data_IF_229395497713
#
_entry.id   IF_229395497713
#
_cell.length_a   1.000
_cell.length_b   1.000
_cell.length_c   1.000
_cell.angle_alpha   90.00
_cell.angle_beta   90.00
_cell.angle_gamma   90.00
#
_symmetry.space_group_name_H-M   'P 1'
#
loop_
_entity.id
_entity.type
_entity.pdbx_description
1 polymer ?
#
# COMPACT_ATOMS: atom_id res chain seq x y z
N UNK A 1 -2.07 34.49 28.11
CA UNK A 1 -0.56 34.10 27.85
C UNK A 1 0.11 32.97 28.96
N UNK A 2 -0.76 31.74 29.25
CA UNK A 2 -0.40 30.42 29.80
C UNK A 2 -1.46 29.67 29.53
N UNK A 3 -1.64 29.26 28.40
CA UNK A 3 -2.27 28.22 27.44
C UNK A 3 -1.19 28.13 26.00
N UNK A 4 -0.51 28.35 26.03
CA UNK A 4 0.88 27.83 25.43
C UNK A 4 2.26 26.71 26.14
N UNK A 5 1.96 26.86 27.58
CA UNK A 5 3.10 25.71 27.78
C UNK A 5 2.17 24.35 28.21
N UNK A 6 1.08 23.87 28.26
CA UNK A 6 0.68 22.85 28.20
C UNK A 6 0.35 22.01 27.60
N UNK A 7 0.66 22.77 26.08
CA UNK A 7 0.74 22.10 24.53
C UNK A 7 2.37 21.37 24.61
N UNK A 8 3.52 21.96 24.86
CA UNK A 8 4.79 20.98 25.27
C UNK A 8 4.93 20.09 25.74
N UNK A 9 3.93 19.74 26.81
CA UNK A 9 4.44 18.67 27.72
C UNK A 9 3.87 17.08 27.30
N UNK A 10 2.91 17.23 26.31
CA UNK A 10 2.39 16.44 25.94
C UNK A 10 3.06 15.59 24.73
N UNK A 11 4.15 16.19 24.04
CA UNK A 11 5.11 15.67 23.10
C UNK A 11 6.37 14.69 23.26
N UNK A 12 6.31 15.39 24.91
CA UNK A 12 7.47 14.02 25.49
C UNK A 12 6.71 12.79 26.11
N UNK A 13 5.85 11.78 25.45
CA UNK A 13 5.48 10.63 26.11
C UNK A 13 6.29 9.57 25.11
N UNK A 14 7.29 9.37 25.83
CA UNK A 14 7.89 8.24 26.18
C UNK A 14 9.09 7.57 24.52
N UNK A 15 10.28 8.05 24.71
CA UNK A 15 11.34 7.09 24.20
C UNK A 15 11.53 6.01 25.24
N UNK A 16 10.92 5.17 25.08
CA UNK A 16 10.95 3.81 25.81
C UNK A 16 12.68 3.42 25.60
N UNK A 17 13.93 2.97 26.17
CA UNK A 17 14.98 2.26 26.00
C UNK A 17 14.81 1.33 24.89
N UNK A 18 14.87 1.34 23.32
CA UNK A 18 14.58 0.72 22.62
C UNK A 18 15.85 -0.02 22.47
N UNK A 19 16.88 0.15 22.76
CA UNK A 19 18.10 -0.69 23.19
C UNK A 19 17.63 -1.87 23.59
N UNK A 20 16.71 -2.27 24.59
CA UNK A 20 16.44 -3.40 25.23
C UNK A 20 15.33 -4.14 24.71
N UNK A 21 14.56 -3.63 23.56
CA UNK A 21 13.69 -4.34 23.05
C UNK A 21 14.14 -4.92 22.09
N UNK A 22 12.90 -6.28 22.43
CA UNK A 22 13.41 -7.55 21.20
C UNK A 22 12.64 -6.83 19.59
N UNK A 23 11.70 -5.97 20.19
CA UNK A 23 11.54 -5.76 18.73
C UNK A 23 10.96 -4.21 18.77
N UNK A 24 10.66 -3.72 17.70
CA UNK A 24 10.38 -2.23 17.81
C UNK A 24 9.56 -2.40 16.04
N UNK A 25 8.35 -1.88 17.01
CA UNK A 25 7.00 -1.49 15.51
C UNK A 25 7.17 -0.33 15.27
N UNK A 26 7.19 -0.03 14.30
CA UNK A 26 6.71 1.71 13.58
C UNK A 26 5.78 1.18 12.49
N UNK A 27 4.97 2.63 11.89
CA UNK A 27 4.18 2.86 10.51
C UNK A 27 5.13 3.27 9.66
N UNK A 28 5.47 3.54 8.52
CA UNK A 28 6.50 4.29 7.36
C UNK A 28 6.05 5.75 7.43
N UNK A 29 5.43 5.95 8.17
CA UNK A 29 5.39 7.50 8.56
C UNK A 29 6.54 8.37 9.55
N UNK A 30 7.76 7.55 9.95
CA UNK A 30 8.75 7.84 9.97
C UNK A 30 9.64 8.28 8.64
N UNK A 31 10.57 9.24 9.25
CA UNK A 31 11.98 9.96 8.13
C UNK A 31 12.86 8.91 8.12
N UNK A 32 13.69 9.18 6.71
CA UNK A 32 14.61 8.78 5.74
C UNK A 32 15.97 8.73 7.85
N UNK A 33 16.16 9.87 8.29
CA UNK A 33 16.77 9.51 9.19
C UNK A 33 16.66 8.73 10.11
N UNK A 34 15.30 8.66 10.44
CA UNK A 34 14.57 7.99 12.11
C UNK A 34 14.82 6.42 11.29
N UNK A 35 14.66 6.17 10.01
CA UNK A 35 14.94 4.75 9.49
C UNK A 35 16.22 4.24 9.55
N UNK A 36 17.37 5.29 8.83
CA UNK A 36 18.88 4.80 9.35
C UNK A 36 19.17 4.30 10.54
N UNK A 37 18.41 5.52 11.79
CA UNK A 37 19.28 4.97 13.16
C UNK A 37 18.36 4.13 13.83
N UNK A 38 17.02 3.25 13.61
CA UNK A 38 16.42 2.12 13.38
C UNK A 38 17.37 1.28 12.97
N UNK A 39 17.91 1.14 11.67
CA UNK A 39 18.32 0.33 10.69
C UNK A 39 19.97 0.26 12.00
N UNK A 40 20.77 0.88 12.07
CA UNK A 40 21.90 1.36 12.89
C UNK A 40 21.38 0.34 14.35
N UNK A 41 20.19 0.33 15.34
CA UNK A 41 19.94 -0.08 16.46
C UNK A 41 20.14 -1.48 16.25
N UNK A 42 19.06 -2.02 15.09
CA UNK A 42 18.92 -3.46 14.50
C UNK A 42 20.44 -3.84 14.71
N UNK A 43 21.26 -3.34 13.91
CA UNK A 43 22.76 -3.84 13.35
C UNK A 43 23.48 -3.95 14.78
N UNK A 44 23.25 -2.80 15.68
CA UNK A 44 23.96 -3.13 16.61
C UNK A 44 23.97 -3.50 17.92
N UNK A 45 22.66 -4.21 17.83
CA UNK A 45 21.46 -4.67 19.44
C UNK A 45 20.75 -5.81 18.96
N UNK A 46 20.85 -6.13 17.59
CA UNK A 46 19.92 -7.28 17.31
C UNK A 46 18.61 -6.72 17.30
N UNK A 47 17.81 -6.02 17.19
CA UNK A 47 16.55 -5.36 17.80
C UNK A 47 15.77 -5.91 16.61
N UNK A 48 14.46 -6.90 16.41
CA UNK A 48 13.79 -6.81 14.99
C UNK A 48 13.17 -5.36 14.51
N UNK A 49 13.01 -5.07 13.67
CA UNK A 49 12.19 -4.19 13.01
C UNK A 49 11.03 -4.38 12.16
N UNK A 50 9.54 -4.03 12.79
CA UNK A 50 8.78 -4.41 12.39
C UNK A 50 7.73 -3.45 12.04
N UNK A 51 7.50 -3.18 10.03
CA UNK A 51 6.96 -2.23 9.76
C UNK A 51 5.94 -3.19 8.58
N UNK A 52 4.93 -3.67 8.95
CA UNK A 52 4.46 -4.68 8.13
C UNK A 52 3.77 -4.20 6.84
N UNK A 53 3.35 -2.71 6.77
CA UNK A 53 3.20 -1.67 5.47
C UNK A 53 4.60 -1.74 4.41
N UNK A 54 5.36 -1.08 5.01
CA UNK A 54 7.19 -1.15 4.01
C UNK A 54 7.33 -2.46 4.00
N UNK A 55 7.27 -3.28 4.89
CA UNK A 55 7.87 -5.31 4.55
C UNK A 55 6.74 -5.71 3.33
N UNK A 56 5.78 -5.66 2.94
CA UNK A 56 5.11 -5.70 1.81
C UNK A 56 5.29 -5.15 0.81
N UNK A 57 5.23 -4.13 0.64
CA UNK A 57 6.28 -3.14 -0.36
C UNK A 57 7.51 -3.87 -0.98
N UNK A 58 8.51 -3.95 0.02
CA UNK A 58 9.93 -4.20 -0.12
C UNK A 58 9.74 -5.48 -0.55
N UNK A 59 8.96 -6.21 0.30
CA UNK A 59 9.26 -7.74 -0.99
C UNK A 59 8.58 -7.87 -2.39
N UNK A 60 7.59 -6.77 -2.62
CA UNK A 60 7.07 -6.77 -4.03
C UNK A 60 8.21 -5.80 -4.94
N UNK A 61 8.82 -4.65 -4.53
CA UNK A 61 9.69 -4.35 -5.16
C UNK A 61 10.78 -5.07 -5.30
N UNK A 62 11.56 -5.97 -4.71
CA UNK A 62 12.26 -6.81 -4.81
C UNK A 62 12.17 -7.81 -5.73
N UNK A 63 10.75 -8.65 -5.78
CA UNK A 63 10.48 -9.42 -6.73
C UNK A 63 10.03 -8.68 -7.71
N UNK A 64 9.91 -7.58 -8.25
CA UNK A 64 9.46 -6.85 -9.26
C UNK A 64 10.50 -6.33 -10.04
N UNK A 65 11.73 -5.81 -9.34
CA UNK A 65 13.04 -5.79 -9.96
C UNK A 65 13.82 -7.20 -10.31
N UNK A 66 13.95 -8.05 -10.08
CA UNK A 66 13.99 -9.46 -10.18
C UNK A 66 13.23 -9.46 -11.97
N UNK A 67 12.59 -8.60 -12.61
CA UNK A 67 11.81 -9.16 -14.07
C UNK A 67 12.01 -7.75 -14.27
N UNK A 68 12.10 -6.59 -14.08
CA UNK A 68 12.55 -5.24 -14.45
C UNK A 68 13.60 -4.70 -14.64
N UNK A 69 14.66 -5.60 -14.73
CA UNK A 69 16.26 -5.60 -13.72
C UNK A 69 16.28 -3.89 -13.70
N UNK A 70 15.31 -3.13 -12.82
CA UNK A 70 15.53 -1.89 -12.62
C UNK A 70 15.59 -2.06 -11.01
N UNK A 71 16.20 -1.88 -9.88
CA UNK A 71 15.59 -1.61 -8.53
C UNK A 71 14.69 -0.59 -8.25
N UNK A 72 14.39 0.07 -9.15
CA UNK A 72 13.20 1.27 -8.93
C UNK A 72 11.86 1.29 -10.02
N UNK A 73 10.77 0.76 -9.96
CA UNK A 73 9.92 1.50 -11.64
C UNK A 73 10.30 2.52 -12.47
N UNK A 74 10.34 2.61 -13.37
CA UNK A 74 10.30 3.63 -14.16
C UNK A 74 9.41 5.20 -13.99
N UNK A 75 8.50 5.00 -14.13
CA UNK A 75 6.95 5.93 -14.10
C UNK A 75 7.29 6.98 -12.73
N UNK A 76 6.63 8.06 -12.74
CA UNK A 76 6.73 8.77 -12.06
C UNK A 76 5.36 9.50 -12.02
N UNK A 77 5.04 10.52 -11.53
CA UNK A 77 3.36 11.19 -11.15
C UNK A 77 3.26 12.40 -12.71
N UNK A 78 4.63 12.66 -13.09
CA UNK A 78 4.94 13.09 -14.05
C UNK A 78 4.44 12.27 -15.22
N UNK A 79 5.28 11.23 -14.86
CA UNK A 79 4.96 10.33 -16.76
C UNK A 79 3.00 10.08 -16.88
N UNK A 80 2.76 9.88 -15.93
CA UNK A 80 1.24 9.26 -15.52
C UNK A 80 0.53 10.92 -16.13
N UNK A 81 0.89 12.24 -15.48
CA UNK A 81 0.05 13.25 -16.08
C UNK A 81 0.37 13.44 -17.84
N UNK A 82 1.42 12.97 -18.46
CA UNK A 82 1.18 13.01 -19.57
C UNK A 82 0.66 11.59 -20.47
N UNK A 83 0.14 10.60 -19.53
CA UNK A 83 -0.35 9.19 -20.18
C UNK A 83 -1.45 9.57 -21.26
N UNK A 84 -1.41 9.21 -22.17
CA UNK A 84 -2.81 8.86 -22.96
C UNK A 84 -4.21 8.05 -22.68
N UNK A 85 -3.04 6.82 -22.06
CA UNK A 85 -3.71 5.78 -21.12
C UNK A 85 -3.33 5.54 -19.76
N UNK A 86 -4.06 5.24 -18.67
CA UNK A 86 -3.43 4.73 -17.92
C UNK A 86 -4.58 3.57 -17.08
N UNK A 87 -3.52 2.90 -17.01
CA UNK A 87 -4.10 1.49 -16.40
C UNK A 87 -3.85 1.38 -14.97
N UNK A 88 -4.99 1.17 -14.13
CA UNK A 88 -4.41 1.12 -12.85
C UNK A 88 -4.93 -0.42 -12.13
N UNK A 89 -4.06 -1.02 -11.52
CA UNK A 89 -4.53 -2.52 -10.71
C UNK A 89 -4.27 -2.49 -9.28
N UNK A 90 -5.23 -3.15 -8.86
CA UNK A 90 -5.19 -2.87 -7.32
C UNK A 90 -5.08 -1.43 -6.08
N UNK A 91 -5.62 -0.44 -6.56
CA UNK A 91 -5.98 0.53 -6.34
C UNK A 91 -7.35 1.35 -6.23
N UNK A 92 -7.63 1.44 -4.95
CA UNK A 92 -9.34 2.00 -4.78
C UNK A 92 -8.96 3.09 -4.20
N UNK A 93 -9.39 4.52 -5.42
CA UNK A 93 -8.95 5.93 -4.75
C UNK A 93 -10.10 6.62 -3.74
N UNK A 94 -10.90 5.95 -3.16
CA UNK A 94 -11.48 6.24 -2.21
C UNK A 94 -11.13 6.43 -0.84
N UNK A 95 -10.28 5.23 -1.23
CA UNK A 95 -8.87 5.23 0.30
C UNK A 95 -7.81 6.73 0.45
N UNK A 96 -8.23 7.06 1.73
CA UNK A 96 -7.47 8.46 2.16
C UNK A 96 -6.35 8.05 2.66
N UNK A 97 -5.93 6.78 2.67
CA UNK A 97 -4.29 6.62 3.47
C UNK A 97 -3.27 7.09 2.75
N UNK A 98 -2.62 7.59 1.63
CA UNK A 98 -1.67 7.99 0.99
C UNK A 98 -1.63 9.61 0.29
N UNK A 99 -0.97 10.54 0.48
CA UNK A 99 -0.73 11.54 0.18
C UNK A 99 -0.79 11.83 -1.22
N UNK A 100 -0.28 10.49 -2.25
CA UNK A 100 0.42 9.77 -3.08
C UNK A 100 -1.14 9.65 -3.88
N UNK A 101 -2.08 9.06 -3.71
CA UNK A 101 -3.20 8.85 -3.60
C UNK A 101 -3.95 10.28 -4.00
N UNK A 102 -4.10 10.80 -3.22
CA UNK A 102 -4.57 12.42 -3.54
C UNK A 102 -4.25 12.57 -4.12
N UNK A 103 -2.96 13.28 -4.82
CA UNK A 103 -2.22 13.89 -5.85
C UNK A 103 -2.39 13.07 -7.35
N UNK A 104 -2.04 11.83 -7.06
CA UNK A 104 -2.37 10.89 -8.25
C UNK A 104 -4.01 11.29 -9.00
N UNK A 105 -4.93 10.89 -7.77
CA UNK A 105 -6.75 10.84 -7.86
C UNK A 105 -6.98 12.57 -8.88
N UNK A 106 -6.25 13.82 -8.22
CA UNK A 106 -6.20 15.03 -8.89
C UNK A 106 -5.81 15.10 -10.77
N UNK A 107 -4.70 14.50 -10.67
CA UNK A 107 -4.14 14.15 -11.91
C UNK A 107 -4.68 13.73 -12.65
N UNK A 108 -5.13 12.32 -12.79
CA UNK A 108 -6.23 11.29 -13.11
C UNK A 108 -7.63 12.13 -13.82
N UNK A 109 -8.25 12.87 -12.79
CA UNK A 109 -9.74 13.99 -12.87
C UNK A 109 -8.97 15.19 -13.66
N UNK A 110 -7.72 15.57 -13.66
CA UNK A 110 -7.81 17.19 -14.40
C UNK A 110 -7.30 16.73 -15.93
N UNK A 111 -6.32 15.83 -16.09
CA UNK A 111 -5.78 15.52 -17.54
C UNK A 111 -6.65 14.49 -18.01
N UNK A 112 -7.60 13.91 -17.63
CA UNK A 112 -8.44 12.95 -18.15
C UNK A 112 -7.87 11.91 -19.51
N UNK A 113 -6.52 11.30 -18.47
CA UNK A 113 -6.38 10.01 -19.95
C UNK A 113 -7.46 9.06 -20.08
N UNK A 114 -7.23 8.49 -20.96
CA UNK A 114 -8.04 7.02 -21.03
C UNK A 114 -7.89 6.27 -20.03
N UNK A 115 -9.21 5.14 -19.29
CA UNK A 115 -8.60 5.04 -18.01
C UNK A 115 -9.09 3.42 -18.13
N UNK A 116 -8.33 2.53 -17.93
CA UNK A 116 -8.57 1.06 -17.95
C UNK A 116 -8.57 0.70 -16.26
N UNK A 117 -9.68 1.20 -15.38
CA UNK A 117 -9.58 0.79 -14.11
C UNK A 117 -9.73 -1.01 -13.51
N UNK A 118 -8.56 -1.68 -13.13
CA UNK A 118 -8.62 -3.13 -12.75
C UNK A 118 -8.88 -3.23 -11.01
N UNK A 119 -10.02 -3.72 -10.85
CA UNK A 119 -10.47 -3.53 -9.17
C UNK A 119 -11.24 -4.42 -9.00
N UNK A 120 -11.76 -5.12 -8.13
CA UNK A 120 -13.23 -6.25 -7.23
C UNK A 120 -14.40 -4.96 -6.90
N UNK A 121 -13.91 -4.07 -7.19
CA UNK A 121 -15.15 -2.85 -6.04
C UNK A 121 -14.78 -2.22 -7.27
N UNK A 122 -15.81 -1.10 -7.74
CA UNK A 122 -16.37 -0.01 -8.19
C UNK A 122 -15.55 1.05 -7.87
N UNK A 123 -14.99 2.23 -8.27
CA UNK A 123 -14.63 3.65 -7.60
C UNK A 123 -15.64 4.32 -7.66
N UNK A 124 -16.30 5.11 -6.57
CA UNK A 124 -16.95 6.47 -7.25
C UNK A 124 -16.29 7.55 -7.44
N UNK A 125 -15.11 7.65 -7.53
CA UNK A 125 -14.63 8.62 -7.72
C UNK A 125 -14.08 8.81 -9.04
N UNK A 126 -14.12 7.75 -9.22
CA UNK A 126 -13.49 7.26 -11.19
C UNK A 126 -14.28 7.15 -12.16
N UNK A 127 -15.50 6.97 -11.89
CA UNK A 127 -16.57 6.22 -12.27
C UNK A 127 -16.90 7.02 -14.05
N UNK A 128 -16.70 8.57 -13.92
CA UNK A 128 -16.63 9.27 -15.30
C UNK A 128 -15.70 9.32 -16.34
N UNK A 129 -14.43 8.50 -15.77
CA UNK A 129 -13.50 9.15 -16.64
C UNK A 129 -13.09 7.70 -16.97
N UNK A 130 -13.63 6.51 -16.52
CA UNK A 130 -13.18 5.19 -17.02
C UNK A 130 -13.96 4.11 -18.14
N UNK A 131 -12.70 4.10 -19.31
CA UNK A 131 -13.06 3.44 -20.42
C UNK A 131 -13.30 1.98 -20.81
N UNK A 132 -12.53 1.53 -19.63
CA UNK A 132 -12.83 0.02 -19.39
C UNK A 132 -12.72 0.02 -17.90
N UNK A 133 -13.58 -0.78 -17.34
CA UNK A 133 -13.61 -1.37 -15.76
C UNK A 133 -13.47 -2.87 -15.82
N UNK A 134 -12.33 -3.69 -15.51
CA UNK A 134 -11.74 -4.94 -15.50
C UNK A 134 -12.09 -5.30 -14.21
N UNK A 135 -13.67 -6.07 -13.70
CA UNK A 135 -13.63 -6.50 -12.46
C UNK A 135 -13.20 -8.17 -12.52
N UNK A 136 -12.15 -8.26 -11.53
CA UNK A 136 -11.74 -9.87 -11.62
C UNK A 136 -12.12 -9.71 -9.70
N UNK A 137 -12.04 -11.37 -9.53
CA UNK A 137 -12.67 -12.44 -8.30
C UNK A 137 -11.64 -11.46 -7.33
N UNK A 138 -12.09 -11.52 -6.01
CA UNK A 138 -10.92 -11.06 -4.84
C UNK A 138 -10.12 -12.75 -4.61
N UNK A 139 -8.54 -12.51 -4.83
CA UNK A 139 -7.71 -13.13 -4.69
C UNK A 139 -7.44 -13.86 -6.02
N UNK A 140 -7.80 -13.45 -6.96
CA UNK A 140 -7.33 -13.37 -8.35
C UNK A 140 -6.09 -13.28 -9.06
N UNK A 141 -5.28 -11.93 -8.01
CA UNK A 141 -4.99 -10.83 -8.83
C UNK A 141 -3.90 -11.62 -9.52
N UNK A 142 -3.05 -12.41 -8.96
CA UNK A 142 -2.13 -13.23 -10.01
C UNK A 142 -2.30 -13.79 -11.40
N UNK A 143 -3.47 -14.67 -11.31
CA UNK A 143 -4.02 -14.90 -12.59
C UNK A 143 -4.68 -13.09 -13.35
N UNK A 144 -4.61 -12.44 -13.14
CA UNK A 144 -5.18 -11.06 -13.67
C UNK A 144 -4.07 -10.82 -14.11
N UNK A 145 -2.97 -10.74 -13.31
CA UNK A 145 -1.69 -10.52 -13.95
C UNK A 145 -0.78 -10.69 -14.95
N UNK A 146 -1.43 -12.03 -14.50
CA UNK A 146 -0.64 -13.13 -16.19
C UNK A 146 -1.17 -13.04 -17.42
N UNK A 147 -2.60 -12.34 -16.97
CA UNK A 147 -3.76 -11.97 -18.19
C UNK A 147 -3.09 -11.12 -19.07
N UNK A 148 -2.70 -10.04 -18.17
CA UNK A 148 -2.31 -8.71 -18.89
C UNK A 148 -0.94 -9.22 -19.38
N UNK A 149 -0.22 -9.78 -18.79
CA UNK A 149 0.96 -10.14 -19.18
C UNK A 149 0.95 -10.23 -20.66
N UNK A 150 0.11 -12.08 -20.80
CA UNK A 150 0.27 -12.33 -21.93
C UNK A 150 -0.80 -11.08 -23.37
N UNK A 151 -1.44 -10.63 -22.33
CA UNK A 151 -2.25 -10.10 -23.82
C UNK A 151 -1.41 -9.00 -23.71
N UNK A 152 -0.44 -8.20 -23.59
CA UNK A 152 0.22 -7.08 -23.80
C UNK A 152 1.63 -7.18 -24.01
N UNK A 153 2.27 -9.00 -24.31
CA UNK A 153 3.48 -8.80 -24.36
C UNK A 153 3.26 -10.27 -25.98
N UNK A 154 2.09 -11.02 -26.01
CA UNK A 154 2.44 -12.36 -27.14
C UNK A 154 2.81 -11.95 -28.66
N UNK A 155 2.57 -10.42 -28.72
CA UNK A 155 3.52 -9.96 -29.99
C UNK A 155 5.01 -9.05 -29.71
N UNK A 156 5.01 -9.31 -28.76
CA UNK A 156 6.65 -8.75 -28.35
C UNK A 156 8.04 -9.52 -28.31
N UNK A 157 9.01 -9.35 -28.90
CA UNK A 157 10.19 -10.10 -28.59
C UNK A 157 10.57 -10.62 -27.56
N UNK A 158 10.59 -11.64 -26.56
CA UNK A 158 11.03 -12.22 -25.39
C UNK A 158 12.22 -12.82 -25.37
N UNK A 159 12.87 -12.80 -24.43
CA UNK A 159 13.75 -14.11 -24.12
C UNK A 159 12.66 -15.76 -23.85
N UNK A 160 13.67 -16.66 -24.25
CA UNK A 160 13.19 -17.97 -24.41
C UNK A 160 12.35 -18.53 -22.96
N UNK A 161 13.17 -17.89 -21.83
CA UNK A 161 12.63 -18.67 -20.74
C UNK A 161 11.68 -18.18 -20.15
N UNK A 162 11.28 -16.64 -20.51
CA UNK A 162 9.93 -15.77 -20.31
C UNK A 162 8.56 -15.94 -21.42
N UNK A 163 9.40 -16.46 -22.50
CA UNK A 163 7.86 -16.91 -23.49
C UNK A 163 7.38 -18.18 -22.91
N UNK A 164 8.72 -19.00 -22.44
CA UNK A 164 8.11 -20.20 -21.94
C UNK A 164 7.41 -20.12 -20.78
N UNK A 165 7.60 -19.64 -20.14
CA UNK A 165 7.11 -19.76 -18.79
C UNK A 165 5.08 -18.64 -18.98
N UNK A 166 5.29 -17.92 -20.08
CA UNK A 166 3.47 -17.60 -20.67
C UNK A 166 3.26 -18.17 -21.25
N UNK A 167 3.32 -19.07 -22.24
CA UNK A 167 3.29 -20.12 -23.21
C UNK A 167 2.24 -21.53 -22.33
N UNK A 168 2.59 -21.83 -21.01
CA UNK A 168 2.80 -22.90 -20.40
C UNK A 168 1.50 -22.08 -19.69
N UNK A 169 1.01 -20.64 -19.42
CA UNK A 169 -0.41 -20.52 -18.85
C UNK A 169 -1.14 -21.10 -19.35
N UNK A 170 -2.68 -21.43 -18.65
CA UNK A 170 -4.01 -22.13 -19.02
C UNK A 170 -4.90 -20.54 -19.17
N UNK A 171 -4.94 -19.75 -20.10
CA UNK A 171 -5.57 -19.18 -20.35
C UNK A 171 -7.18 -18.81 -20.18
N UNK A 172 -7.52 -20.14 -20.37
CA UNK A 172 -9.19 -20.18 -19.81
C UNK A 172 -9.44 -20.84 -18.96
N UNK A 173 -8.36 -21.47 -17.80
CA UNK A 173 -8.85 -21.79 -17.23
C UNK A 173 -8.53 -20.45 -15.98
N UNK A 174 -7.45 -19.24 -16.36
CA UNK A 174 -7.39 -18.16 -15.86
C UNK A 174 -8.60 -17.14 -15.82
N UNK A 175 -9.26 -16.53 -17.24
CA UNK A 175 -10.00 -16.55 -17.73
C UNK A 175 -11.96 -16.66 -16.91
N UNK A 176 -11.55 -18.10 -16.19
CA UNK A 176 -12.92 -18.72 -16.11
C UNK A 176 -12.61 -18.24 -14.53
N UNK A 177 -11.91 -18.33 -13.89
CA UNK A 177 -11.21 -18.43 -12.15
C UNK A 177 -11.53 -16.87 -11.77
N UNK A 178 -10.74 -16.13 -12.20
CA UNK A 178 -10.53 -14.72 -12.47
C UNK A 178 -11.81 -13.64 -13.00
N UNK A 179 -12.68 -14.36 -13.81
CA UNK A 179 -13.68 -13.42 -14.10
C UNK A 179 -13.55 -11.88 -15.12
N UNK A 180 -12.48 -12.53 -15.70
CA UNK A 180 -11.79 -11.85 -17.03
C UNK A 180 -11.70 -12.25 -18.47
N UNK A 181 -12.45 -11.51 -19.05
CA UNK A 181 -12.63 -12.51 -20.48
C UNK A 181 -11.50 -11.48 -21.59
N UNK A 182 -10.74 -12.31 -22.29
CA UNK A 182 -10.47 -11.85 -23.37
C UNK A 182 -10.88 -10.27 -24.57
N UNK A 183 -12.14 -10.12 -24.66
CA UNK A 183 -13.09 -9.33 -24.81
C UNK A 183 -12.25 -8.00 -24.20
N UNK A 184 -12.29 -7.65 -22.93
CA UNK A 184 -11.62 -6.88 -21.93
C UNK A 184 -10.05 -6.44 -22.08
N UNK A 185 -9.73 -7.51 -22.54
CA UNK A 185 -8.32 -7.26 -22.18
C UNK A 185 -7.48 -6.85 -23.59
N UNK A 186 -8.46 -7.39 -24.90
CA UNK A 186 -8.83 -6.82 -26.47
C UNK A 186 -8.85 -5.59 -26.68
N UNK A 187 -10.13 -4.92 -25.43
CA UNK A 187 -10.08 -3.32 -25.48
C UNK A 187 -9.04 -2.72 -25.21
N UNK A 188 -8.38 -3.14 -23.99
CA UNK A 188 -7.24 -2.62 -22.89
C UNK A 188 -6.08 -2.44 -24.23
N UNK A 189 -5.69 -4.01 -25.12
CA UNK A 189 -4.87 -3.70 -26.32
C UNK A 189 -4.55 -2.90 -27.07
N UNK A 190 -6.39 -2.86 -27.64
CA UNK A 190 -6.68 -1.59 -28.99
C UNK A 190 -6.65 0.19 -28.51
N UNK A 191 -6.42 0.01 -27.10
CA UNK A 191 -6.06 1.43 -26.37
C UNK A 191 -5.30 2.04 -26.67
N UNK A 192 -4.09 0.85 -26.42
CA UNK A 192 -2.33 1.20 -26.25
C UNK A 192 -2.18 0.96 -27.37
N UNK A 193 -2.69 0.70 -28.93
CA UNK A 193 -2.04 0.90 -29.85
C UNK A 193 -1.55 2.32 -30.31
N UNK A 194 -0.18 2.57 -30.94
CA UNK A 194 0.24 3.81 -31.52
C UNK A 194 1.19 4.35 -31.28
N UNK A 195 1.70 3.91 -30.03
CA UNK A 195 2.63 4.56 -29.54
C UNK A 195 2.18 5.58 -28.57
N UNK A 196 1.38 5.82 -27.92
CA UNK A 196 1.28 6.31 -26.81
C UNK A 196 2.00 6.00 -25.53
N UNK A 197 1.86 7.42 -24.57
CA UNK A 197 2.61 6.94 -23.19
C UNK A 197 1.59 6.66 -22.56
N UNK A 198 1.66 5.56 -21.88
CA UNK A 198 1.02 4.32 -21.31
C UNK A 198 2.02 4.55 -19.62
N UNK A 199 1.10 4.29 -19.06
CA UNK A 199 0.93 4.38 -17.72
C UNK A 199 0.50 3.34 -16.53
N UNK A 200 1.36 2.24 -16.37
CA UNK A 200 0.47 1.25 -14.99
C UNK A 200 0.61 1.68 -13.81
N UNK A 201 -0.05 2.27 -13.08
CA UNK A 201 -0.54 2.58 -11.65
C UNK A 201 -0.81 1.12 -10.81
N UNK A 202 -0.35 0.48 -9.84
CA UNK A 202 -0.01 -0.50 -9.07
C UNK A 202 -0.09 -0.21 -7.67
N UNK A 203 -1.06 -0.42 -7.55
CA UNK A 203 -1.49 -0.19 -5.38
C UNK A 203 -1.28 -1.68 -4.67
N UNK A 204 -1.13 -0.74 -3.46
CA UNK A 204 -1.46 -1.60 -2.38
C UNK A 204 -1.94 -3.18 -1.90
N UNK A 205 -3.60 -3.49 -2.48
CA UNK A 205 -3.73 -4.41 -2.68
C UNK A 205 -3.02 -5.34 -3.15
N UNK A 206 -2.14 -5.52 -4.22
CA UNK A 206 -1.37 -6.33 -4.43
C UNK A 206 0.00 -6.29 -4.05
N UNK A 207 0.68 -5.52 -3.01
CA UNK A 207 1.75 -6.03 -1.89
C UNK A 207 1.20 -6.73 -0.68
N UNK A 208 -0.41 -6.85 -0.29
CA UNK A 208 -0.31 -7.40 0.43
C UNK A 208 -0.88 -9.22 0.43
N UNK A 209 -1.07 -9.36 -1.14
CA UNK A 209 -1.44 -10.45 -1.57
C UNK A 209 -0.56 -11.94 -1.75
N UNK A 210 -0.85 -12.77 -0.67
CA UNK A 210 -0.45 -13.96 -0.53
C UNK A 210 0.64 -14.20 -2.31
N UNK A 211 0.51 -13.95 -3.26
CA UNK A 211 1.05 -13.93 -4.42
C UNK A 211 2.07 -12.74 -4.88
N UNK A 212 2.16 -11.73 -3.82
CA UNK A 212 2.68 -10.29 -4.72
C UNK A 212 4.05 -10.77 -5.36
N UNK A 213 4.73 -11.45 -4.59
CA UNK A 213 6.49 -11.58 -5.73
C UNK A 213 5.70 -12.19 -7.01
N UNK A 214 4.61 -13.05 -7.57
CA UNK A 214 4.76 -13.07 -8.50
C UNK A 214 3.74 -12.53 -9.76
N UNK A 215 3.01 -11.53 -9.16
CA UNK A 215 2.62 -10.61 -9.95
C UNK A 215 3.53 -9.51 -9.87
N UNK A 216 4.35 -9.23 -8.57
CA UNK A 216 5.13 -7.71 -9.50
C UNK A 216 6.35 -8.58 -10.26
N UNK A 217 6.27 -9.87 -10.21
CA UNK A 217 7.25 -10.46 -11.44
C UNK A 217 6.63 -10.35 -12.92
N UNK A 218 5.57 -10.48 -13.05
CA UNK A 218 4.37 -10.42 -13.92
C UNK A 218 4.47 -9.08 -14.45
N UNK A 219 4.21 -7.93 -13.81
CA UNK A 219 3.70 -6.33 -13.74
C UNK A 219 5.15 -6.04 -14.02
N UNK A 220 6.52 -6.18 -13.64
CA UNK A 220 7.98 -5.88 -14.34
C UNK A 220 7.93 -6.91 -15.15
N UNK A 221 7.78 -7.11 -16.26
CA UNK A 221 7.92 -8.06 -17.77
C UNK A 221 6.95 -6.44 -18.78
N UNK A 222 6.23 -6.05 -17.68
CA UNK A 222 5.42 -5.00 -18.73
C UNK A 222 6.32 -3.57 -18.94
N UNK A 223 6.81 -3.32 -18.28
CA UNK A 223 8.12 -2.18 -18.02
C UNK A 223 9.14 -2.49 -18.93
N UNK A 224 9.83 -3.72 -19.32
CA UNK A 224 10.72 -4.23 -20.05
C UNK A 224 10.24 -4.07 -21.36
N UNK A 225 9.33 -5.12 -21.34
CA UNK A 225 9.00 -6.02 -23.03
C UNK A 225 7.68 -4.58 -23.73
N UNK A 226 6.62 -4.47 -22.60
CA UNK A 226 5.65 -3.71 -23.09
C UNK A 226 5.92 -2.26 -23.01
N UNK A 227 6.71 -1.62 -22.31
CA UNK A 227 7.39 0.12 -22.34
C UNK A 227 6.43 0.61 -22.05
N UNK A 228 5.67 0.12 -20.21
CA UNK A 228 4.79 0.84 -19.68
C UNK A 228 5.69 1.65 -18.66
N UNK A 229 5.46 3.03 -18.10
CA UNK A 229 5.51 3.51 -17.23
C UNK A 229 5.38 3.21 -15.68
N UNK A 230 5.58 1.52 -15.43
CA UNK A 230 4.85 1.49 -13.83
C UNK A 230 5.52 2.40 -12.95
N UNK A 231 4.49 2.35 -12.02
CA UNK A 231 4.59 3.21 -11.34
C UNK A 231 3.88 2.48 -9.34
N UNK A 232 4.79 1.90 -8.57
CA UNK A 232 4.23 1.37 -7.47
C UNK A 232 3.95 2.15 -6.60
N UNK A 233 2.76 2.58 -6.31
CA UNK A 233 2.19 3.55 -5.14
C UNK A 233 2.81 3.23 -3.64
N UNK A 234 3.70 4.06 -3.36
CA UNK A 234 3.71 3.68 -1.67
C UNK A 234 2.65 3.77 -0.76
N UNK A 235 2.52 2.41 0.06
CA UNK A 235 1.03 2.30 0.65
C UNK A 235 1.25 3.67 1.87
N UNK A 236 2.35 4.09 2.58
CA UNK A 236 2.37 4.96 3.47
C UNK A 236 3.49 6.37 3.12
N UNK A 237 3.58 7.47 3.81
CA UNK A 237 3.94 8.79 3.50
C UNK A 237 5.70 8.19 2.71
N UNK A 238 6.11 7.62 3.91
CA UNK A 238 7.71 7.31 3.94
C UNK A 238 7.91 6.01 3.41
N UNK A 239 7.19 5.26 2.85
CA UNK A 239 6.88 3.95 2.72
C UNK A 239 7.82 3.44 1.67
N UNK A 240 8.72 4.32 0.57
CA UNK A 240 9.51 3.46 0.07
C UNK A 240 10.88 4.12 0.66
N UNK A 241 11.22 5.37 1.83
CA UNK A 241 11.99 5.26 1.73
C UNK A 241 12.41 3.98 3.36
N UNK A 242 11.63 3.94 4.05
CA UNK A 242 11.79 2.75 4.98
C UNK A 242 11.80 1.23 4.37
N UNK A 243 11.48 0.64 3.39
CA UNK A 243 11.64 -0.10 2.56
C UNK A 243 12.97 0.05 1.40
N UNK A 244 13.94 1.17 1.86
CA UNK A 244 15.02 1.38 0.72
C UNK A 244 15.86 0.83 1.92
N UNK A 245 15.99 1.68 3.51
CA UNK A 245 16.65 1.64 4.37
C UNK A 245 16.53 0.89 5.49
N UNK A 246 15.77 0.12 5.66
CA UNK A 246 15.29 -1.05 6.74
C UNK A 246 15.73 -2.03 6.23
N UNK A 247 15.94 -3.09 7.32
CA UNK A 247 15.88 -4.25 7.10
C UNK A 247 15.03 -5.00 7.67
N UNK A 248 13.84 -5.24 7.46
CA UNK A 248 12.58 -5.21 8.26
C UNK A 248 12.32 -6.93 8.22
N UNK A 249 11.76 -7.31 9.27
CA UNK A 249 11.22 -8.66 9.91
C UNK A 249 10.02 -8.93 9.92
N UNK A 250 9.73 -10.05 9.54
CA UNK A 250 8.12 -10.33 10.08
C UNK A 250 7.60 -10.61 11.69
N UNK A 251 6.51 -10.31 11.68
CA UNK A 251 5.80 -10.14 12.84
C UNK A 251 6.04 -11.51 13.77
N UNK A 252 6.61 -11.40 14.85
CA UNK A 252 6.59 -12.15 15.80
C UNK A 252 5.50 -12.60 16.86
N UNK A 253 5.70 -13.54 17.86
CA UNK A 253 4.74 -13.43 19.20
C UNK A 253 5.16 -12.77 20.21
N UNK A 254 6.47 -12.17 20.28
CA UNK A 254 7.35 -11.07 20.94
C UNK A 254 6.93 -9.89 21.51
N UNK A 255 7.25 -9.52 22.50
CA UNK A 255 5.86 -7.95 23.19
C UNK A 255 6.94 -7.06 22.35
N UNK A 256 6.62 -6.41 21.85
CA UNK A 256 6.81 -5.06 20.81
C UNK A 256 6.90 -3.44 21.64
N UNK A 257 7.63 -2.97 21.19
CA UNK A 257 7.75 -1.37 21.42
C UNK A 257 7.51 -1.08 20.62
N UNK A 258 6.65 0.20 20.94
CA UNK A 258 5.98 1.09 19.77
C UNK A 258 7.08 2.12 19.42
N UNK A 259 7.46 2.55 18.42
CA UNK A 259 8.63 3.99 18.06
C UNK A 259 7.14 5.41 17.46
N UNK A 260 7.19 5.93 17.77
CA UNK A 260 6.42 6.80 17.21
C UNK A 260 7.43 7.87 16.56
N UNK A 261 7.03 8.71 15.53
CA UNK A 261 7.35 9.49 14.53
C UNK A 261 7.93 10.54 15.20
N UNK A 262 9.49 10.76 15.64
CA UNK A 262 9.91 12.59 15.30
C UNK A 262 9.25 13.43 14.52
N UNK A 263 8.88 13.34 13.40
CA UNK A 263 8.78 14.27 12.24
C UNK A 263 9.21 15.08 11.72
N UNK A 264 10.75 14.71 12.26
CA UNK A 264 11.97 15.24 11.86
C UNK A 264 13.20 14.51 10.70
N UNK A 265 13.65 15.16 9.69
CA UNK A 265 14.39 14.60 8.71
C UNK A 265 13.91 15.14 7.27
N UNK A 266 14.25 14.05 6.44
CA UNK A 266 13.48 13.46 5.01
C UNK A 266 12.50 12.48 4.88
N UNK A 267 11.83 12.51 3.83
CA UNK A 267 11.51 11.71 3.19
C UNK A 267 10.96 10.90 1.58
N UNK A 268 10.60 10.13 1.13
CA UNK A 268 10.81 9.94 -0.84
C UNK A 268 9.49 9.79 -0.71
N UNK A 269 9.01 10.53 -1.85
CA UNK A 269 7.85 10.45 -2.49
C UNK A 269 7.44 9.63 -3.17
N UNK A 270 6.35 9.42 -3.97
CA UNK A 270 6.23 8.22 -4.82
C UNK A 270 6.77 9.16 -6.31
N UNK A 271 7.46 10.52 -6.63
CA UNK A 271 8.83 10.43 -7.57
C UNK A 271 9.88 10.15 -7.28
N UNK A 272 9.84 9.43 -6.25
CA UNK A 272 11.40 8.76 -6.07
C UNK A 272 12.62 10.03 -5.31
N UNK A 273 11.75 10.96 -4.97
CA UNK A 273 12.50 12.09 -4.34
C UNK A 273 12.44 12.27 -2.91
N UNK A 274 13.86 12.50 -2.79
CA UNK A 274 14.23 12.93 -1.35
C UNK A 274 13.49 14.40 -0.87
N UNK A 275 12.55 14.63 -0.25
CA UNK A 275 12.14 15.78 0.32
C UNK A 275 12.21 16.23 1.79
N UNK A 276 11.68 17.37 2.27
CA UNK A 276 12.19 17.80 3.45
C UNK A 276 10.78 17.49 4.12
N UNK A 277 10.66 16.89 5.38
CA UNK A 277 9.06 16.91 6.17
C UNK A 277 8.53 18.53 6.59
N UNK A 278 7.54 18.79 6.15
CA UNK A 278 6.85 19.94 6.09
C UNK A 278 7.46 20.77 7.88
N UNK A 279 7.51 20.17 8.63
CA UNK A 279 7.97 20.66 10.06
C UNK A 279 9.33 20.60 10.39
N UNK A 280 10.35 19.54 9.84
CA UNK A 280 11.60 20.01 9.25
C UNK A 280 12.08 21.30 9.59
N UNK A 281 12.56 21.93 10.72
CA UNK A 281 13.36 22.98 10.33
C UNK A 281 15.13 22.61 10.75
N UNK A 282 15.87 23.24 9.62
CA UNK A 282 17.22 22.77 10.14
C UNK A 282 17.82 22.38 11.44
N UNK A 283 17.11 23.49 12.37
CA UNK A 283 17.43 23.26 13.82
C UNK A 283 17.02 22.85 14.79
N UNK A 284 15.88 21.96 14.54
CA UNK A 284 15.08 20.83 15.26
C UNK A 284 15.60 19.45 15.10
N UNK A 285 16.90 19.52 15.58
CA UNK A 285 17.55 17.78 15.70
C UNK A 285 16.74 16.94 17.21
N UNK A 286 16.26 17.64 18.10
CA UNK A 286 15.93 16.95 19.28
C UNK A 286 15.28 15.53 19.58
N UNK A 287 14.68 15.64 18.43
CA UNK A 287 14.06 13.58 18.31
C UNK A 287 15.06 12.93 17.96
N UNK A 288 15.42 13.31 16.42
CA UNK A 288 16.71 12.50 15.72
C UNK A 288 17.56 12.43 16.75
N UNK A 289 18.45 13.16 17.79
CA UNK A 289 19.40 12.83 18.72
C UNK A 289 18.93 12.58 20.07
N UNK A 290 17.85 11.87 20.30
CA UNK A 290 17.02 11.72 21.08
C UNK A 290 17.59 10.06 21.06
N UNK A 291 16.78 9.74 19.70
CA UNK A 291 17.19 8.08 18.81
C UNK A 291 18.61 8.12 18.59
N UNK A 292 19.27 9.12 18.04
CA UNK A 292 20.77 8.82 17.86
C UNK A 292 21.72 8.52 18.92
N UNK A 293 21.16 9.61 20.24
CA UNK A 293 21.74 8.94 21.26
C UNK A 293 22.31 7.43 21.80
N UNK A 294 20.70 6.84 21.82
CA UNK A 294 20.91 5.24 21.59
C UNK A 294 22.08 4.82 20.79
N UNK A 295 22.33 4.86 19.60
CA UNK A 295 23.40 4.83 19.14
C UNK A 295 24.69 5.30 19.28
N UNK A 296 24.64 6.14 19.95
CA UNK A 296 25.85 7.25 20.37
C UNK A 296 26.24 7.48 18.51
N UNK A 297 24.99 8.60 18.58
CA UNK A 297 25.02 9.36 17.48
C UNK A 297 24.42 10.62 17.95
N UNK A 298 25.02 11.91 17.95
CA UNK A 298 24.36 13.32 18.17
C UNK A 298 24.92 14.35 17.02
N UNK A 299 24.38 15.32 16.57
CA UNK A 299 24.67 16.54 15.74
C UNK A 299 24.01 17.63 15.91
N UNK A 300 24.43 18.17 15.81
CA UNK A 300 24.13 19.76 15.79
C UNK A 300 23.01 20.29 14.95
N UNK A 301 23.20 19.96 13.07
CA UNK A 301 22.15 20.03 12.25
C UNK A 301 21.98 18.57 11.02
N UNK A 302 20.32 19.02 11.08
CA UNK A 302 19.77 17.60 10.49
C UNK A 302 20.70 17.09 9.19
N UNK A 303 21.57 18.19 8.57
CA UNK A 303 22.18 17.58 7.09
C UNK A 303 23.40 16.81 7.53
N UNK A 304 24.16 16.77 8.95
CA UNK A 304 24.61 15.69 8.90
C UNK A 304 24.45 14.24 9.37
N UNK A 305 22.67 14.43 9.57
CA UNK A 305 22.16 12.79 9.80
C UNK A 305 21.94 12.48 8.14
N UNK A 306 22.03 13.30 7.42
CA UNK A 306 21.55 12.75 6.23
C UNK A 306 22.95 12.13 5.21
N UNK A 307 24.28 12.50 6.09
CA UNK A 307 25.40 11.84 5.49
C UNK A 307 25.46 10.45 5.36
N UNK A 308 24.24 10.26 6.96
CA UNK A 308 24.44 8.91 6.97
C UNK A 308 23.65 7.96 6.11
N UNK A 309 22.49 8.45 5.01
CA UNK A 309 21.76 7.66 4.00
C UNK A 309 23.05 7.30 2.89
N UNK A 310 22.81 5.85 2.81
CA UNK A 310 23.37 5.12 2.04
C UNK A 310 23.84 5.52 -0.03
N UNK A 311 24.89 5.83 0.21
CA UNK A 311 24.87 6.22 -1.39
C UNK A 311 24.67 4.99 -2.24
N UNK A 312 25.01 4.08 -1.68
CA UNK A 312 25.22 2.65 -2.83
C UNK A 312 23.17 2.38 -2.63
N UNK A 313 22.40 2.97 -2.48
CA UNK A 313 20.84 3.26 -2.10
C UNK A 313 20.81 4.54 -3.46
N UNK A 314 21.22 5.18 -3.56
CA UNK A 314 20.90 6.07 -4.78
C UNK A 314 20.96 7.93 -3.79
N UNK A 315 21.10 7.93 -2.63
CA UNK A 315 21.10 8.57 -1.81
C UNK A 315 22.51 9.75 -1.80
N UNK A 316 21.98 10.61 -1.75
CA UNK A 316 23.03 12.32 -1.89
C UNK A 316 23.49 12.63 -0.84
N UNK A 317 24.61 13.08 -0.29
CA UNK A 317 24.26 14.22 1.13
C UNK A 317 24.06 15.29 0.47
N UNK A 318 23.32 15.84 1.36
CA UNK A 318 23.03 17.76 1.06
C UNK A 318 24.33 18.35 1.89
N UNK A 319 24.67 19.08 0.89
CA UNK A 319 25.31 20.94 1.16
C UNK A 319 23.95 21.15 0.80
N UNK A 320 24.23 22.09 2.64
CA UNK A 320 23.41 23.40 3.06
C UNK A 320 23.01 25.07 2.68
N UNK A 321 22.80 25.12 1.30
CA UNK A 321 22.29 25.80 0.52
C UNK A 321 21.10 25.99 0.03
N UNK A 322 19.95 24.76 -0.20
CA UNK A 322 18.80 25.12 -0.77
C UNK A 322 17.67 25.65 0.08
N UNK A 323 17.62 27.01 0.00
CA UNK A 323 16.61 27.42 0.38
C UNK A 323 15.78 27.83 -0.78
N UNK A 324 14.09 27.11 -0.37
CA UNK A 324 13.25 27.51 -1.48
C UNK A 324 12.45 26.13 -1.98
N UNK A 325 13.12 24.91 -2.04
CA UNK A 325 12.81 23.96 -2.37
C UNK A 325 11.97 22.80 -1.60
N UNK A 326 10.92 22.37 -1.24
CA UNK A 326 10.58 20.80 -0.54
C UNK A 326 10.92 19.60 -0.93
N UNK A 327 11.29 19.82 -2.10
CA UNK A 327 12.33 18.14 -2.44
C UNK A 327 13.79 18.46 -3.21
N UNK A 328 14.63 18.58 -2.36
CA UNK A 328 16.35 18.16 -2.00
C UNK A 328 16.92 17.72 -3.59
N UNK A 329 16.59 16.72 -3.87
CA UNK A 329 17.03 15.80 -5.33
C UNK A 329 16.28 14.25 -5.68
N UNK A 330 16.25 14.11 -6.71
CA UNK A 330 15.68 12.88 -7.16
C UNK A 330 16.67 11.73 -6.77
N UNK A 331 16.10 10.07 -6.21
CA UNK A 331 17.30 9.01 -6.04
C UNK A 331 17.58 8.60 -7.52
N UNK A 332 19.20 8.09 -7.63
CA UNK A 332 19.38 7.59 -8.81
C UNK A 332 19.05 6.34 -8.87
N UNK A 333 18.90 5.71 -10.08
CA UNK A 333 18.36 4.47 -10.47
C UNK A 333 19.54 3.45 -10.23
N UNK A 334 19.01 2.70 -9.65
CA UNK A 334 20.21 1.39 -9.93
C UNK A 334 19.46 0.16 -10.45
N UNK A 335 20.81 0.10 -11.62
CA UNK A 335 20.67 -1.45 -12.70
C UNK A 335 20.56 -2.63 -11.58
N UNK A 336 19.58 -4.01 -11.84
CA UNK A 336 19.47 -5.03 -10.55
C UNK A 336 19.75 -5.93 -11.71
N UNK A 337 20.38 -6.71 -12.01
CA UNK A 337 20.59 -7.77 -12.78
C UNK A 337 20.28 -8.97 -11.86
N UNK A 338 18.57 -9.02 -11.98
CA UNK A 338 18.37 -10.36 -11.56
C UNK A 338 18.27 -11.61 -12.41
N UNK A 339 17.91 -13.00 -11.85
CA UNK A 339 17.53 -14.18 -12.79
C UNK A 339 16.32 -13.92 -12.57
N UNK A 340 15.56 -14.24 -13.58
CA UNK A 340 13.73 -14.29 -13.35
C UNK A 340 13.44 -15.68 -14.03
N UNK A 341 12.89 -15.82 -12.66
CA UNK A 341 11.58 -17.28 -12.50
C UNK A 341 10.10 -16.63 -12.36
N UNK A 342 9.56 -17.13 -13.40
CA UNK A 342 8.12 -17.77 -12.98
C UNK A 342 7.49 -19.25 -11.89
N UNK A 343 7.10 -19.08 -11.22
CA UNK A 343 6.29 -20.04 -10.42
C UNK A 343 5.19 -20.50 -11.12
N UNK A 344 4.77 -21.70 -11.25
CA UNK A 344 3.81 -22.36 -11.83
C UNK A 344 2.47 -21.44 -10.74
N UNK A 345 0.97 -20.80 -11.90
CA UNK A 345 0.16 -20.45 -11.47
C UNK A 345 -0.76 -21.51 -10.54
N UNK A 346 -0.53 -21.96 -8.92
CA UNK A 346 -1.73 -22.60 -8.33
C UNK A 346 -3.04 -21.95 -8.58
N UNK A 347 -3.81 -22.91 -7.95
CA UNK A 347 -5.28 -23.10 -8.05
C UNK A 347 -5.51 -22.05 -7.67
N UNK A 348 -6.26 -21.14 -7.74
CA UNK A 348 -6.79 -19.49 -7.57
C UNK A 348 -8.01 -19.71 -6.83
N UNK A 349 -7.96 -18.88 -5.41
CA UNK A 349 -8.41 -18.76 -4.27
C UNK A 349 -10.14 -18.79 -5.12
N UNK A 350 -10.93 -18.99 -4.72
CA UNK A 350 -12.30 -18.89 -4.78
C UNK A 350 -12.99 -18.11 -3.53
N UNK A 351 -13.39 -16.91 -4.02
CA UNK A 351 -13.90 -16.16 -2.32
C UNK A 351 -15.22 -16.04 -3.23
N UNK A 352 -16.03 -16.87 -2.54
CA UNK A 352 -17.24 -17.51 -2.60
C UNK A 352 -18.17 -16.78 -1.63
N UNK A 353 -19.43 -15.51 -1.59
CA UNK A 353 -20.31 -15.38 -0.84
C UNK A 353 -19.76 -13.79 -0.62
N UNK A 354 -19.70 -13.77 0.51
CA UNK A 354 -19.49 -11.83 1.42
C UNK A 354 -17.85 -12.30 1.71
N UNK A 355 -17.87 -10.85 1.34
CA UNK A 355 -16.03 -10.59 1.15
C UNK A 355 -16.26 -9.00 2.25
N UNK A 356 -15.35 -8.64 2.90
CA UNK A 356 -14.90 -7.77 3.49
C UNK A 356 -13.77 -7.05 2.65
N UNK A 357 -13.91 -5.80 2.44
CA UNK A 357 -12.67 -5.01 2.43
C UNK A 357 -12.31 -4.13 3.42
N UNK A 358 -10.91 -4.35 3.59
CA UNK A 358 -10.60 -3.12 4.78
C UNK A 358 -9.80 -1.86 4.53
N UNK A 359 -10.46 -0.75 4.70
CA UNK A 359 -9.67 0.07 4.36
C UNK A 359 -9.58 1.36 5.48
N UNK A 360 -8.44 2.50 5.64
CA UNK A 360 -8.77 3.72 6.46
C UNK A 360 -8.99 4.75 5.69
N UNK A 361 -9.79 5.64 6.85
CA UNK A 361 -10.02 6.43 6.82
C UNK A 361 -9.81 7.84 7.80
N UNK A 362 -9.41 9.35 7.16
CA UNK A 362 -8.97 10.17 7.50
C UNK A 362 -10.28 10.69 8.79
N UNK A 363 -11.50 10.65 8.68
CA UNK A 363 -12.43 11.12 9.21
C UNK A 363 -12.12 11.37 10.47
N UNK A 364 -11.22 12.24 11.36
CA UNK A 364 -11.65 12.64 12.71
C UNK A 364 -12.94 13.17 12.82
N UNK A 365 -13.62 12.45 12.51
CA UNK A 365 -15.31 12.79 13.36
C UNK A 365 -15.38 12.68 14.61
N UNK A 366 -15.61 14.02 15.26
CA UNK A 366 -15.66 14.63 16.75
C UNK A 366 -15.68 13.83 17.73
N UNK A 367 -15.07 13.72 18.31
CA UNK A 367 -14.65 12.91 19.82
C UNK A 367 -15.94 13.00 20.49
N UNK A 368 -17.74 13.56 20.14
CA UNK A 368 -18.85 13.38 20.74
C UNK A 368 -19.52 12.24 20.32
N UNK A 369 -19.26 11.40 19.85
CA UNK A 369 -20.39 10.12 19.08
C UNK A 369 -19.42 9.15 19.31
N UNK A 370 -20.24 8.40 20.43
CA UNK A 370 -19.77 6.91 20.24
C UNK A 370 -20.21 6.47 19.10
N UNK A 371 -19.73 6.40 17.41
CA UNK A 371 -20.11 5.99 16.74
C UNK A 371 -19.89 4.56 16.86
N UNK A 372 -20.71 3.36 16.88
CA UNK A 372 -20.56 2.76 16.52
C UNK A 372 -20.56 1.82 15.12
N UNK A 373 -19.07 1.36 15.14
CA UNK A 373 -18.27 1.44 14.13
C UNK A 373 -19.59 0.93 13.00
N UNK A 374 -19.53 0.89 11.41
CA UNK A 374 -20.66 1.11 10.27
C UNK A 374 -19.73 -0.38 9.18
N UNK A 375 -20.43 -1.37 8.87
CA UNK A 375 -20.17 -1.89 8.17
C UNK A 375 -21.21 -1.87 6.57
N UNK A 376 -20.60 -1.18 5.66
CA UNK A 376 -21.40 -0.69 4.63
C UNK A 376 -20.98 -1.88 3.24
N UNK A 377 -22.23 -2.31 3.01
CA UNK A 377 -22.61 -3.03 1.87
C UNK A 377 -23.60 -2.82 1.17
N UNK A 378 -24.08 -3.59 -0.31
CA UNK A 378 -24.49 -3.58 -1.08
C UNK A 378 -26.04 -4.55 -0.39
N UNK A 379 -27.29 -4.45 -1.45
CA UNK A 379 -28.29 -4.84 -1.30
C UNK A 379 -27.77 -6.42 -1.64
N UNK A 380 -26.92 -6.46 -3.09
CA UNK A 380 -26.28 -8.11 -3.09
C UNK A 380 -25.58 -8.49 -1.90
N UNK A 381 -24.59 -8.14 -1.26
CA UNK A 381 -23.88 -8.28 -0.11
C UNK A 381 -24.77 -8.69 0.67
N UNK A 382 -26.09 -8.15 1.36
CA UNK A 382 -26.80 -8.37 2.10
C UNK A 382 -27.88 -9.75 1.87
N UNK A 383 -27.75 -9.85 0.84
CA UNK A 383 -28.75 -11.05 0.54
C UNK A 383 -27.64 -12.23 0.61
N UNK A 384 -26.48 -12.10 0.43
CA UNK A 384 -25.46 -12.98 0.43
C UNK A 384 -25.04 -13.91 1.61
N UNK A 385 -24.52 -12.55 2.40
CA UNK A 385 -24.07 -12.45 3.82
C UNK A 385 -25.64 -12.89 4.90
N UNK A 386 -26.84 -12.79 4.31
CA UNK A 386 -28.03 -13.22 5.00
C UNK A 386 -28.44 -11.93 6.13
N UNK A 387 -28.20 -10.94 5.84
CA UNK A 387 -27.67 -9.77 6.99
C UNK A 387 -29.32 -8.33 6.51
N UNK A 388 -29.36 -7.74 7.63
CA UNK A 388 -30.86 -7.16 7.65
C UNK A 388 -29.86 -5.53 7.87
N UNK A 389 -30.75 -4.62 7.22
CA UNK A 389 -30.11 -2.95 7.58
C UNK A 389 -30.50 -3.14 8.85
N UNK A 390 -29.09 -2.24 9.17
CA UNK A 390 -29.04 -2.26 11.08
C UNK A 390 -29.06 -3.18 11.83
N UNK A 391 -28.62 -4.53 11.26
CA UNK A 391 -28.05 -5.75 12.42
C UNK A 391 -26.43 -5.68 13.00
N UNK A 392 -26.67 -5.82 14.06
CA UNK A 392 -25.64 -5.78 14.57
C UNK A 392 -24.60 -7.30 14.69
N UNK A 393 -22.95 -7.52 14.24
CA UNK A 393 -23.06 -8.55 14.09
C UNK A 393 -21.00 -8.54 14.62
N UNK A 394 -20.56 -9.66 15.24
CA UNK A 394 -19.02 -9.13 15.21
C UNK A 394 -18.27 -10.64 14.45
N UNK A 395 -17.36 -10.01 13.99
CA UNK A 395 -16.32 -11.24 13.00
C UNK A 395 -14.85 -10.48 13.68
N UNK A 396 -14.09 -12.03 13.45
CA UNK A 396 -12.74 -11.47 13.65
C UNK A 396 -12.33 -11.67 12.39
N UNK A 397 -10.64 -10.74 12.16
CA UNK A 397 -9.78 -10.49 11.06
C UNK A 397 -8.36 -10.45 12.06
N UNK A 398 -7.71 -11.74 11.17
CA UNK A 398 -6.51 -12.08 11.83
C UNK A 398 -6.19 -11.61 13.65
N UNK A 399 -7.39 -11.95 14.23
CA UNK A 399 -7.50 -12.43 15.60
C UNK A 399 -8.11 -10.95 16.33
N UNK A 400 -7.79 -9.70 15.54
CA UNK A 400 -9.36 -9.05 16.01
C UNK A 400 -10.53 -8.94 15.71
N UNK A 401 -11.08 -8.68 17.03
CA UNK A 401 -12.34 -8.79 16.47
C UNK A 401 -13.34 -7.50 16.57
N UNK A 402 -14.00 -7.23 15.74
CA UNK A 402 -14.89 -6.02 15.07
C UNK A 402 -16.30 -6.37 15.47
N UNK A 403 -16.67 -5.15 15.77
CA UNK A 403 -17.96 -5.21 16.13
C UNK A 403 -18.79 -3.92 15.66
N UNK A 404 -19.96 -4.23 14.62
CA UNK A 404 -20.45 -3.47 13.30
C UNK A 404 -22.08 -3.51 13.22
N UNK A 405 -22.30 -2.23 13.04
CA UNK A 405 -23.58 -2.53 12.81
C UNK A 405 -23.44 -2.20 10.85
N UNK A 406 -24.25 -3.40 10.53
CA UNK A 406 -24.24 -3.43 8.65
C UNK A 406 -25.57 -2.54 8.61
N UNK A 407 -24.92 -1.72 7.23
CA UNK A 407 -25.90 -0.91 6.81
C UNK A 407 -25.91 -0.91 5.33
N UNK A 408 -26.78 -1.00 4.71
CA UNK A 408 -27.08 -0.88 3.37
C UNK A 408 -26.76 0.23 2.55
N UNK A 409 -25.65 0.56 1.87
CA UNK A 409 -25.17 1.59 0.64
C UNK A 409 -25.78 1.28 -0.47
N UNK A 410 -26.94 1.94 -1.02
CA UNK A 410 -27.70 1.47 -2.33
C UNK A 410 -26.42 2.11 -3.45
N UNK A 411 -25.60 2.50 -3.06
CA UNK A 411 -24.75 3.15 -4.46
C UNK A 411 -23.60 2.02 -4.64
N UNK A 412 -23.87 1.14 -3.30
CA UNK A 412 -22.40 -0.27 -3.60
C UNK A 412 -23.33 -1.08 -4.75
N UNK A 413 -22.76 -1.55 -5.22
CA UNK A 413 -22.97 -2.98 -6.12
C UNK A 413 -21.95 -4.45 -5.89
N UNK A 414 -22.11 -5.76 -6.45
CA UNK A 414 -21.46 -6.69 -5.57
C UNK A 414 -21.49 -7.05 -4.46
N UNK A 415 -20.90 -8.23 -3.80
CA UNK A 415 -20.86 -9.12 -2.72
C UNK A 415 -19.85 -8.35 -1.86
N UNK A 416 -19.08 -7.29 -2.06
CA UNK A 416 -17.94 -6.98 -0.96
C UNK A 416 -18.37 -5.75 0.15
N UNK A 417 -18.34 -5.78 0.90
CA UNK A 417 -18.46 -4.84 2.21
C UNK A 417 -17.16 -3.81 2.32
N UNK A 418 -17.62 -3.00 3.35
CA UNK A 418 -16.37 -1.93 3.23
C UNK A 418 -16.36 -1.32 4.58
N UNK A 419 -15.46 -2.28 5.54
CA UNK A 419 -14.93 -2.27 6.86
C UNK A 419 -13.62 -1.20 7.49
N UNK A 420 -14.47 0.07 7.70
CA UNK A 420 -13.13 0.89 8.25
C UNK A 420 -12.62 0.42 9.57
N UNK A 421 -10.89 0.66 9.33
CA UNK A 421 -10.20 0.66 11.05
C UNK A 421 -10.15 1.90 12.12
N UNK A 422 -11.06 2.87 12.16
CA UNK A 422 -10.60 4.08 12.17
C UNK A 422 -10.88 3.95 13.96
N UNK A 423 -11.80 3.17 14.26
CA UNK A 423 -12.20 2.72 15.95
C UNK A 423 -11.11 1.72 16.35
N UNK A 424 -10.39 0.89 15.73
CA UNK A 424 -9.21 0.07 16.19
C UNK A 424 -8.19 0.89 17.08
N UNK A 425 -8.24 0.90 18.74
CA UNK A 425 -7.22 1.43 19.78
C UNK A 425 -5.78 0.70 18.93
N UNK A 426 -5.50 -0.18 18.75
CA UNK A 426 -4.06 -0.51 18.30
C UNK A 426 -4.00 -0.15 16.50
N UNK A 427 -2.74 0.47 16.42
CA UNK A 427 -2.59 1.35 15.13
C UNK A 427 -2.87 0.02 13.90
N UNK A 428 -3.23 1.22 12.87
CA UNK A 428 -3.76 0.45 11.84
C UNK A 428 -3.05 -0.44 11.13
N UNK A 429 -1.64 0.02 11.24
CA UNK A 429 -0.31 -1.00 10.96
C UNK A 429 -0.22 -2.39 12.06
N UNK A 430 -1.45 -2.98 12.92
CA UNK A 430 -1.27 -4.34 13.06
C UNK A 430 -2.21 -5.16 12.38
N UNK A 431 -2.85 -4.62 11.38
CA UNK A 431 -3.66 -5.20 10.52
C UNK A 431 -2.71 -5.75 9.27
N UNK A 432 -1.56 -6.44 8.94
CA UNK A 432 -0.65 -6.80 7.89
C UNK A 432 -0.99 -7.08 6.60
N UNK A 433 -2.59 -7.41 6.62
CA UNK A 433 -3.47 -8.44 5.91
C UNK A 433 -3.40 -7.79 4.03
N UNK A 434 -3.86 -8.77 3.61
CA UNK A 434 -3.96 -9.01 2.21
C UNK A 434 -5.56 -7.86 2.60
N UNK A 435 -6.69 -6.88 2.27
CA UNK A 435 -7.10 -6.42 2.31
C UNK A 435 -8.84 -6.84 2.23
N UNK A 436 -8.93 -7.73 1.37
CA UNK A 436 -9.81 -8.61 1.52
C UNK A 436 -9.96 -9.83 2.49
N UNK A 437 -10.90 -10.06 3.10
CA UNK A 437 -11.24 -10.86 4.02
C UNK A 437 -12.37 -11.73 3.75
N UNK A 438 -13.16 -13.41 3.67
CA UNK A 438 -14.35 -14.10 3.91
C UNK A 438 -14.93 -13.63 4.87
N UNK A 439 -16.07 -12.82 4.97
CA UNK A 439 -17.07 -12.58 6.63
C UNK A 439 -17.16 -13.85 7.27
N UNK A 440 -16.48 -14.46 8.16
CA UNK A 440 -17.15 -15.22 9.03
C UNK A 440 -17.62 -14.53 10.26
N UNK A 441 -19.09 -14.25 10.69
CA UNK A 441 -19.54 -13.90 12.01
C UNK A 441 -20.45 -14.84 12.64
N UNK A 442 -20.65 -14.43 14.27
CA UNK A 442 -21.36 -15.44 14.96
C UNK A 442 -22.60 -13.74 15.10
N UNK A 443 -23.84 -14.35 15.12
CA UNK A 443 -25.28 -13.71 15.60
C UNK A 443 -25.25 -13.63 16.73
N UNK A 444 -24.94 -12.46 16.90
CA UNK A 444 -25.37 -12.03 18.69
C UNK A 444 -26.76 -11.85 19.10
N UNK A 445 -27.89 -12.36 17.71
CA UNK A 445 -29.44 -12.17 18.68
C UNK A 445 -29.68 -13.97 18.97
N UNK A 446 -29.03 -14.28 19.93
CA UNK A 446 -29.72 -15.07 20.56
C UNK A 446 -30.28 -14.94 22.12
N UNK A 447 -30.10 -13.81 22.55
CA UNK A 447 -30.59 -13.32 23.77
C UNK A 447 -31.92 -13.42 23.58
N UNK A 448 -33.12 -14.23 23.73
CA UNK A 448 -34.37 -14.44 24.21
C UNK A 448 -34.58 -13.81 25.35
N UNK A 449 -34.94 -12.37 24.63
CA UNK A 449 -35.83 -11.39 26.01
C UNK A 449 -37.03 -12.28 26.67
N UNK A 450 -37.03 -13.20 27.59
CA UNK A 450 -37.83 -13.44 28.16
C UNK A 450 -38.95 -13.14 28.41
N UNK A 451 -40.13 -13.33 28.19
CA UNK A 451 -41.46 -12.87 28.38
C UNK A 451 -41.49 -13.01 29.69
N UNK A 452 -41.42 -11.80 30.86
CA UNK A 452 -41.89 -12.10 32.06
C UNK A 452 -43.40 -11.40 31.53
N UNK A 453 -44.26 -12.47 31.73
CA UNK A 453 -45.63 -12.44 31.89
C UNK A 453 -45.70 -12.51 33.53
N UNK A 454 -45.55 -12.20 34.28
CA UNK A 454 -46.63 -12.10 35.45
C UNK A 454 -46.96 -10.70 36.10
#
# INVERSE_FOLDING_TARGET
MEHGYEKSEKNQQSMTNLKEAHTVRFSADISNEEAVLLEQLHNKCGIALLCPEAKAYQHFLLAYASASNNYLFKGDLDTVSRSEVVITFGVWYEDDRSESLCVLRDILIEKKPKIVFMHPMEDRILQTPVEQFIKYEVGSEEGVAALLAQALLNKKTLPAVIAESLEELDIGYLSAESNVGEEELDTVCTMIEGGSIISLIVGSDLYTHPKAEQIAKLLGLLECYAKLNVVCLPPAHNALGVALLCTLDEASADESVVYQSCHEGTFINADKQVCMLPNSQSDRVEGLNALGAQVGYTVQDISEFSTLLPKDKGFHGHNSSVTAKTCLYALTPIEHCGHFTLDEIDALPVYDGAVIYTYETTEKRSEKETLEGVLSGSKQFALAAKLQDGERISFVIEGVKFTRVFKIDTHMKGVIALNPTFDIKLSPSLLSSYRFSRLAFENTNNQKIGNNNE
#
